data_IF_582562256170
#
_entry.id   IF_582562256170
#
_cell.length_a   1.000
_cell.length_b   1.000
_cell.length_c   1.000
_cell.angle_alpha   90.00
_cell.angle_beta   90.00
_cell.angle_gamma   90.00
#
_symmetry.space_group_name_H-M   'P 1'
#
loop_
_entity.id
_entity.type
_entity.pdbx_description
1 polymer ?
#
# COMPACT_ATOMS: atom_id res chain seq x y z
N UNK A 1 67.07 -24.29 -0.70
CA UNK A 1 66.32 -23.75 -1.80
C UNK A 1 66.02 -22.39 -2.08
N UNK A 2 66.77 -22.02 -2.44
CA UNK A 2 67.33 -20.65 -2.55
C UNK A 2 65.82 -19.74 -2.92
N UNK A 3 66.06 -18.49 -2.33
CA UNK A 3 64.65 -17.00 -2.70
C UNK A 3 64.92 -16.79 -4.06
N UNK A 4 63.96 -16.95 -5.15
CA UNK A 4 64.28 -16.24 -6.63
C UNK A 4 64.26 -14.45 -6.03
N UNK A 5 64.93 -14.05 -7.22
CA UNK A 5 64.43 -12.62 -6.67
C UNK A 5 62.88 -12.00 -7.70
N UNK A 6 62.06 -11.30 -6.75
CA UNK A 6 61.12 -10.51 -7.26
C UNK A 6 61.42 -9.49 -8.20
N UNK A 7 61.88 -9.63 -9.46
CA UNK A 7 61.81 -8.89 -10.13
C UNK A 7 60.32 -7.75 -10.66
N UNK A 8 60.48 -6.98 -10.17
CA UNK A 8 59.13 -5.90 -10.07
C UNK A 8 59.60 -5.20 -11.67
N UNK A 9 58.10 -5.39 -12.25
CA UNK A 9 58.13 -4.47 -13.49
C UNK A 9 57.91 -2.72 -12.91
N UNK A 10 58.29 -2.21 -13.55
CA UNK A 10 58.25 -0.99 -13.35
C UNK A 10 56.62 -0.26 -13.77
N UNK A 11 55.85 0.25 -12.79
CA UNK A 11 54.35 0.28 -13.27
C UNK A 11 54.66 2.34 -13.74
N UNK A 12 55.15 2.52 -14.81
CA UNK A 12 55.07 4.08 -15.08
C UNK A 12 53.76 4.35 -16.24
N UNK A 13 53.80 5.24 -15.83
CA UNK A 13 51.92 5.93 -17.19
C UNK A 13 52.95 7.19 -17.71
N UNK A 14 52.87 7.77 -19.11
CA UNK A 14 53.16 8.37 -19.74
C UNK A 14 51.97 9.80 -19.81
N UNK A 15 52.12 10.35 -18.94
CA UNK A 15 51.11 12.17 -18.95
C UNK A 15 52.01 12.97 -19.19
N UNK A 16 51.57 14.06 -19.91
CA UNK A 16 51.77 15.56 -20.77
C UNK A 16 51.09 16.23 -19.86
N UNK A 17 52.46 17.10 -18.71
CA UNK A 17 51.81 17.99 -17.73
C UNK A 17 52.92 18.99 -18.59
N UNK A 18 52.26 20.01 -18.48
CA UNK A 18 52.52 21.19 -19.03
C UNK A 18 53.25 21.54 -20.72
N UNK A 19 52.75 20.64 -21.31
CA UNK A 19 53.48 20.22 -22.88
C UNK A 19 54.42 19.72 -23.08
N UNK A 20 54.84 19.03 -21.93
CA UNK A 20 56.04 17.94 -22.19
C UNK A 20 55.27 16.43 -21.52
N UNK A 21 56.45 15.43 -22.27
CA UNK A 21 55.83 14.18 -22.17
C UNK A 21 56.64 13.76 -21.04
N UNK A 22 56.03 13.54 -19.95
CA UNK A 22 56.96 12.84 -18.56
C UNK A 22 56.14 11.22 -18.34
N UNK A 23 57.34 10.56 -17.84
CA UNK A 23 57.34 9.17 -17.36
C UNK A 23 56.68 9.59 -15.70
N UNK A 24 55.35 9.26 -15.35
CA UNK A 24 55.39 9.21 -13.92
C UNK A 24 54.86 7.92 -13.22
N UNK A 25 55.80 7.92 -12.22
CA UNK A 25 55.72 6.67 -11.37
C UNK A 25 53.70 6.41 -10.44
N UNK A 26 53.08 5.57 -11.18
CA UNK A 26 51.70 5.31 -10.37
C UNK A 26 51.75 4.86 -9.22
N UNK A 27 51.40 5.08 -8.13
CA UNK A 27 51.11 4.45 -7.32
C UNK A 27 50.07 3.15 -7.40
N UNK A 28 51.51 2.09 -6.73
CA UNK A 28 50.42 0.46 -6.95
C UNK A 28 48.95 1.25 -5.91
N UNK A 29 47.75 0.75 -5.99
CA UNK A 29 46.63 0.62 -5.29
C UNK A 29 47.25 0.94 -3.55
N UNK A 30 46.69 1.91 -3.18
CA UNK A 30 47.13 2.10 -1.51
C UNK A 30 46.55 0.79 -0.89
N UNK A 31 47.10 0.09 0.17
CA UNK A 31 46.54 -0.67 1.00
C UNK A 31 45.02 -0.23 1.81
N UNK A 32 44.38 -1.08 1.46
CA UNK A 32 43.01 -0.59 1.64
C UNK A 32 42.27 0.30 2.97
N UNK A 33 42.66 1.53 2.60
CA UNK A 33 42.78 2.46 3.56
C UNK A 33 40.84 2.33 4.54
N UNK A 34 40.24 1.57 3.85
CA UNK A 34 38.85 0.79 4.26
C UNK A 34 39.24 -0.70 5.66
N UNK A 35 39.01 -0.19 6.65
CA UNK A 35 39.75 -1.60 7.72
C UNK A 35 38.49 -2.72 7.25
N UNK A 36 38.96 -4.00 6.95
CA UNK A 36 38.29 -4.98 6.93
C UNK A 36 36.94 -5.32 7.98
N UNK A 37 35.87 -4.94 7.70
CA UNK A 37 34.96 -5.14 8.80
C UNK A 37 34.48 -6.05 8.91
N UNK A 38 34.73 -6.93 9.92
CA UNK A 38 33.78 -7.75 10.46
C UNK A 38 32.28 -8.13 10.84
N UNK A 39 31.85 -7.14 10.70
CA UNK A 39 30.22 -6.85 10.89
C UNK A 39 29.88 -7.41 9.85
N UNK A 40 29.04 -8.68 10.27
CA UNK A 40 27.96 -9.38 9.40
C UNK A 40 26.81 -8.24 9.50
N UNK A 41 26.44 -8.44 7.75
CA UNK A 41 25.07 -8.13 7.12
C UNK A 41 23.98 -7.84 8.20
N UNK A 42 23.86 -9.18 9.53
CA UNK A 42 22.63 -9.31 10.13
C UNK A 42 23.06 -8.82 11.15
N UNK A 43 24.25 -7.77 12.01
CA UNK A 43 24.22 -6.78 12.79
C UNK A 43 24.29 -5.33 12.87
N UNK A 44 24.56 -5.49 11.18
CA UNK A 44 24.48 -3.85 10.55
C UNK A 44 22.53 -3.81 10.72
N UNK A 45 21.91 -4.84 10.23
CA UNK A 45 20.44 -4.77 9.93
C UNK A 45 19.82 -4.83 11.61
N UNK A 46 20.33 -5.24 12.15
CA UNK A 46 20.01 -5.12 13.85
C UNK A 46 20.05 -4.00 14.45
N UNK A 47 20.89 -3.16 14.12
CA UNK A 47 21.54 -1.84 14.91
C UNK A 47 20.59 -0.78 13.92
N UNK A 48 20.15 -0.99 13.01
CA UNK A 48 19.32 -0.39 11.95
C UNK A 48 17.52 -0.36 12.68
N UNK A 49 17.35 -1.40 12.83
CA UNK A 49 15.81 -2.36 13.26
C UNK A 49 15.26 -1.49 14.40
N UNK A 50 14.64 -0.27 14.31
CA UNK A 50 13.60 0.22 14.72
C UNK A 50 12.55 -0.56 15.82
N UNK A 51 12.43 -1.17 16.53
CA UNK A 51 11.67 -2.59 17.54
C UNK A 51 10.35 -1.64 17.56
N UNK A 52 10.43 0.16 18.62
CA UNK A 52 9.69 0.39 18.92
C UNK A 52 8.75 1.27 17.86
N UNK A 53 9.16 1.61 16.66
CA UNK A 53 8.61 2.32 15.03
C UNK A 53 7.58 1.36 14.83
N UNK A 54 7.90 -0.12 14.98
CA UNK A 54 7.06 -0.99 14.35
C UNK A 54 5.94 -1.29 15.18
N UNK A 55 6.33 -1.43 16.74
CA UNK A 55 5.45 -1.79 17.28
C UNK A 55 4.63 -0.62 17.72
N UNK A 56 4.44 0.86 17.45
CA UNK A 56 3.88 1.92 17.41
C UNK A 56 3.01 2.20 16.45
N UNK A 57 3.58 1.38 15.19
CA UNK A 57 2.90 0.84 13.98
C UNK A 57 1.70 0.29 14.11
N UNK A 58 1.69 -1.13 14.67
CA UNK A 58 1.22 -2.20 14.47
C UNK A 58 0.11 -1.64 15.73
N UNK A 59 0.56 -1.30 16.62
CA UNK A 59 -0.87 -0.74 17.92
C UNK A 59 -1.52 0.48 17.01
N UNK A 60 -1.13 1.62 16.22
CA UNK A 60 -2.02 2.44 15.93
C UNK A 60 -3.13 2.04 14.65
N UNK A 61 -2.37 0.41 13.63
CA UNK A 61 -3.20 0.24 12.89
C UNK A 61 -4.55 -1.00 13.70
N UNK A 62 -3.91 -1.50 14.72
CA UNK A 62 -4.96 -2.23 15.56
C UNK A 62 -5.98 -1.17 16.29
N UNK A 63 -5.51 -0.34 16.47
CA UNK A 63 -6.43 0.87 17.30
C UNK A 63 -7.34 1.21 16.27
N UNK A 64 -6.85 1.83 14.35
CA UNK A 64 -7.88 2.23 13.54
C UNK A 64 -8.54 0.71 12.83
N UNK A 65 -8.30 -0.18 13.47
CA UNK A 65 -9.61 -1.94 13.05
C UNK A 65 -10.21 -1.88 14.24
N UNK A 66 -10.20 -1.58 15.47
CA UNK A 66 -10.77 -1.94 16.64
C UNK A 66 -12.15 -0.53 17.11
N UNK A 67 -11.25 -0.14 17.71
CA UNK A 67 -12.17 1.91 17.68
C UNK A 67 -12.97 2.21 16.85
N UNK A 68 -12.78 2.73 15.71
CA UNK A 68 -13.70 3.51 15.08
C UNK A 68 -14.68 2.22 14.68
N UNK A 69 -14.72 0.95 14.15
CA UNK A 69 -15.81 0.31 13.87
C UNK A 69 -16.73 0.07 15.14
N UNK A 70 -16.19 -0.26 16.78
CA UNK A 70 -16.91 -0.59 17.60
C UNK A 70 -17.64 1.32 17.66
N UNK A 71 -17.18 2.10 17.63
CA UNK A 71 -17.80 3.27 17.94
C UNK A 71 -18.99 3.64 16.77
N UNK A 72 -18.65 3.55 15.52
CA UNK A 72 -19.41 3.35 14.57
C UNK A 72 -20.89 2.46 14.74
N UNK A 73 -20.44 0.86 15.19
CA UNK A 73 -21.54 0.32 15.67
C UNK A 73 -22.61 0.88 16.77
N UNK A 74 -21.96 1.17 17.95
CA UNK A 74 -22.28 1.77 18.78
C UNK A 74 -23.28 2.91 18.71
N UNK A 75 -22.67 3.68 17.27
CA UNK A 75 -23.93 5.12 17.04
C UNK A 75 -24.80 4.64 16.12
N UNK A 76 -24.98 2.98 15.53
CA UNK A 76 -25.65 2.64 14.56
C UNK A 76 -26.83 1.95 15.31
N UNK A 77 -26.22 1.47 16.76
CA UNK A 77 -27.32 0.81 17.48
C UNK A 77 -28.16 1.40 18.52
N UNK A 78 -27.44 2.34 19.12
CA UNK A 78 -28.10 3.84 19.95
C UNK A 78 -28.58 5.21 19.41
N UNK A 79 -28.12 5.35 18.28
CA UNK A 79 -29.21 6.88 17.58
C UNK A 79 -28.94 6.51 16.03
N UNK A 80 -29.74 5.42 15.96
CA UNK A 80 -30.22 4.87 14.49
C UNK A 80 -31.08 6.66 14.12
N UNK A 81 -32.27 6.84 14.80
CA UNK A 81 -32.86 7.82 14.24
C UNK A 81 -32.33 9.33 14.00
N UNK A 82 -31.41 9.44 14.58
CA UNK A 82 -30.61 10.89 14.32
C UNK A 82 -29.53 10.24 12.99
N UNK A 83 -28.64 9.15 12.78
CA UNK A 83 -28.07 8.98 11.99
C UNK A 83 -29.02 8.65 10.73
N UNK A 84 -30.52 8.22 10.61
CA UNK A 84 -31.46 8.40 9.50
C UNK A 84 -31.50 9.99 8.95
N UNK A 85 -31.74 10.45 10.03
CA UNK A 85 -32.52 12.07 10.16
C UNK A 85 -31.07 12.58 8.76
N UNK A 86 -29.98 12.74 9.35
CA UNK A 86 -28.87 13.12 8.65
C UNK A 86 -28.45 12.49 6.93
N UNK A 87 -28.12 11.26 7.23
CA UNK A 87 -28.25 10.75 5.95
C UNK A 87 -29.24 10.08 4.93
N UNK A 88 -30.72 10.53 5.26
CA UNK A 88 -31.97 10.23 4.40
C UNK A 88 -31.80 11.30 3.50
N UNK A 89 -31.20 11.89 3.57
CA UNK A 89 -30.96 12.79 2.19
C UNK A 89 -30.34 12.56 1.17
N UNK A 90 -29.01 11.54 1.27
CA UNK A 90 -28.18 11.03 0.42
C UNK A 90 -28.74 9.87 -0.16
N UNK A 91 -28.56 10.17 -1.32
CA UNK A 91 -28.77 8.94 -2.40
C UNK A 91 -28.07 7.30 -1.82
N UNK A 92 -28.99 6.28 -2.18
CA UNK A 92 -27.94 5.35 -2.27
C UNK A 92 -26.55 4.81 -3.17
N UNK A 93 -26.59 5.83 -3.90
CA UNK A 93 -25.49 5.80 -5.05
C UNK A 93 -24.35 6.73 -4.20
N UNK A 94 -24.36 7.79 -3.33
CA UNK A 94 -23.47 8.50 -2.79
C UNK A 94 -22.96 7.71 -1.72
N UNK A 95 -23.73 7.27 -0.64
CA UNK A 95 -23.40 6.61 -0.18
C UNK A 95 -22.48 5.47 -0.37
N UNK A 96 -22.87 4.55 -0.91
CA UNK A 96 -21.52 3.22 -2.12
C UNK A 96 -20.48 3.79 -2.39
N UNK A 97 -20.54 5.44 -2.62
CA UNK A 97 -19.32 5.75 -3.13
C UNK A 97 -18.52 6.33 -2.15
N UNK A 98 -19.24 6.98 -0.80
CA UNK A 98 -18.52 7.26 0.54
C UNK A 98 -17.74 5.95 0.55
N UNK A 99 -18.74 4.53 0.45
CA UNK A 99 -17.80 3.69 0.89
C UNK A 99 -17.26 2.47 0.49
N UNK A 100 -16.86 3.00 -0.98
CA UNK A 100 -16.04 2.34 -1.56
C UNK A 100 -14.33 3.55 -1.82
N UNK A 101 -14.87 4.67 -1.73
CA UNK A 101 -13.64 5.94 -1.56
C UNK A 101 -12.79 5.80 -0.33
N UNK A 102 -13.30 4.89 1.19
CA UNK A 102 -12.82 5.23 2.13
C UNK A 102 -11.70 3.97 1.97
N UNK A 103 -12.12 2.71 1.29
CA UNK A 103 -11.33 1.73 1.17
C UNK A 103 -10.33 1.92 0.24
N UNK A 104 -10.69 2.40 -1.12
CA UNK A 104 -9.82 3.05 -2.25
C UNK A 104 -8.25 3.58 -1.44
N UNK A 105 -8.73 4.99 -0.54
CA UNK A 105 -7.76 5.64 -0.03
C UNK A 105 -7.11 4.67 0.87
N UNK A 106 -7.52 4.04 1.44
CA UNK A 106 -6.69 3.16 2.70
C UNK A 106 -5.54 2.24 1.71
N UNK A 107 -5.97 1.51 0.70
CA UNK A 107 -5.50 0.79 -0.07
C UNK A 107 -4.21 1.33 -0.22
N UNK A 108 -4.54 2.96 -1.16
CA UNK A 108 -3.79 3.49 -2.08
C UNK A 108 -2.54 4.11 -0.97
N UNK A 109 -3.26 4.42 0.37
CA UNK A 109 -2.20 5.35 1.16
C UNK A 109 -1.29 3.78 1.86
N UNK A 110 -1.69 3.01 1.74
CA UNK A 110 -0.91 1.39 1.96
C UNK A 110 -0.18 1.21 1.11
N UNK A 111 -0.42 1.24 0.15
CA UNK A 111 0.57 1.13 -1.34
C UNK A 111 1.52 2.06 -1.47
N UNK A 112 1.31 3.23 -1.58
CA UNK A 112 2.20 4.27 -1.39
C UNK A 112 3.38 4.57 -0.42
N UNK A 113 3.22 3.84 0.90
CA UNK A 113 3.69 3.69 2.11
C UNK A 113 4.85 2.71 1.83
N UNK A 114 4.33 1.66 0.71
CA UNK A 114 5.45 0.62 0.44
C UNK A 114 6.28 1.18 -0.91
N UNK A 115 5.67 1.81 -2.28
CA UNK A 115 6.42 2.43 -2.94
C UNK A 115 7.27 3.55 -2.71
N UNK A 116 7.13 4.47 -2.40
CA UNK A 116 7.22 5.54 -2.08
C UNK A 116 7.95 5.59 -0.81
N UNK A 117 9.48 6.25 -0.59
CA UNK A 117 9.95 6.94 0.30
C UNK A 117 10.31 8.45 0.67
N UNK A 118 9.89 9.32 1.80
CA UNK A 118 9.30 8.79 2.34
C UNK A 118 8.00 7.92 2.82
N UNK A 119 7.82 7.26 3.88
CA UNK A 119 7.06 6.44 3.87
C UNK A 119 5.64 7.00 5.09
N UNK A 120 6.25 7.69 6.16
CA UNK A 120 5.25 7.67 7.16
C UNK A 120 4.05 8.78 6.83
N UNK A 121 3.94 9.76 5.83
CA UNK A 121 2.70 10.09 5.70
C UNK A 121 1.93 9.95 4.45
N UNK A 122 2.49 8.86 4.05
CA UNK A 122 1.35 7.49 3.27
C UNK A 122 0.28 6.76 4.38
N UNK A 123 1.81 6.69 5.32
CA UNK A 123 1.00 5.67 6.87
C UNK A 123 -0.26 6.03 7.42
N UNK A 124 0.40 7.33 7.29
CA UNK A 124 -0.85 8.38 8.35
C UNK A 124 -2.14 8.43 7.40
N UNK A 125 -1.86 8.54 6.11
CA UNK A 125 -3.35 8.72 4.86
C UNK A 125 -3.90 7.16 5.16
N UNK A 126 -2.94 6.05 5.00
CA UNK A 126 -3.50 4.71 5.37
C UNK A 126 -4.54 4.41 6.68
N UNK A 127 -3.74 4.39 7.69
CA UNK A 127 -4.49 5.04 9.23
C UNK A 127 -5.84 5.48 9.13
N UNK A 128 -5.78 6.91 8.56
CA UNK A 128 -6.77 7.53 8.50
C UNK A 128 -8.18 6.72 7.33
N UNK A 129 -7.17 6.68 6.59
CA UNK A 129 -8.17 5.83 5.56
C UNK A 129 -9.22 4.60 6.25
N UNK A 130 -7.95 3.80 6.34
CA UNK A 130 -8.85 2.23 7.53
C UNK A 130 -9.49 2.81 8.99
N UNK A 131 -9.51 3.90 9.08
CA UNK A 131 -10.12 4.58 10.57
C UNK A 131 -11.51 4.58 9.92
N UNK A 132 -11.30 5.24 8.34
CA UNK A 132 -12.44 6.11 8.21
C UNK A 132 -13.58 4.80 7.74
N UNK A 133 -12.90 3.72 6.66
CA UNK A 133 -13.36 2.99 6.26
C UNK A 133 -13.79 1.61 7.72
N UNK A 134 -13.39 1.46 8.78
CA UNK A 134 -13.77 0.64 10.04
C UNK A 134 -15.16 1.23 10.74
N UNK A 135 -15.38 2.76 10.35
CA UNK A 135 -16.32 3.40 10.92
C UNK A 135 -17.16 3.19 10.24
N UNK A 136 -17.06 3.34 8.78
CA UNK A 136 -18.46 3.31 8.19
C UNK A 136 -19.07 1.75 8.29
N UNK A 137 -17.92 0.28 7.95
CA UNK A 137 -18.20 -1.01 8.01
C UNK A 137 -19.45 -1.05 9.60
N UNK A 138 -18.69 -0.30 10.47
CA UNK A 138 -19.44 -0.24 12.09
C UNK A 138 -20.60 0.14 11.95
N UNK A 139 -20.85 1.36 11.10
CA UNK A 139 -22.57 1.81 11.09
C UNK A 139 -23.21 1.26 10.00
N UNK A 140 -22.45 1.03 8.92
CA UNK A 140 -23.73 -0.29 8.10
C UNK A 140 -23.41 -1.50 8.74
N UNK A 141 -22.82 -1.93 10.02
CA UNK A 141 -22.82 -3.31 10.42
C UNK A 141 -22.52 -4.32 9.37
N UNK A 142 -21.09 -3.81 8.66
CA UNK A 142 -21.05 -4.93 7.74
C UNK A 142 -20.57 -6.38 8.15
N UNK A 143 -20.87 -6.91 7.36
CA UNK A 143 -21.20 -8.61 7.53
C UNK A 143 -21.38 -9.14 5.78
N UNK A 144 -21.14 -9.90 5.73
CA UNK A 144 -20.95 -10.75 4.21
C UNK A 144 -22.26 -11.32 4.00
N UNK A 145 -23.01 -11.42 5.33
CA UNK A 145 -24.56 -11.48 4.81
C UNK A 145 -25.55 -10.43 5.53
N UNK A 146 -25.07 -9.74 5.22
CA UNK A 146 -25.73 -7.77 5.40
C UNK A 146 -26.99 -7.99 5.58
N UNK A 147 -27.31 -8.46 3.96
CA UNK A 147 -28.71 -8.08 3.85
C UNK A 147 -30.08 -8.41 4.63
N UNK A 148 -30.18 -9.15 5.66
CA UNK A 148 -31.03 -9.15 6.52
C UNK A 148 -30.04 -8.50 7.83
N UNK A 149 -28.98 -8.74 7.94
CA UNK A 149 -28.53 -8.01 9.22
C UNK A 149 -28.53 -6.62 9.58
N UNK A 150 -28.91 -5.41 8.53
CA UNK A 150 -29.06 -4.32 8.55
C UNK A 150 -30.54 -3.67 8.87
N UNK A 151 -31.55 -4.71 8.50
CA UNK A 151 -32.56 -4.47 8.81
C UNK A 151 -33.07 -4.45 10.16
N UNK A 152 -32.82 -5.33 10.86
CA UNK A 152 -32.83 -5.50 12.23
C UNK A 152 -32.62 -3.87 12.98
N UNK A 153 -31.72 -2.97 12.83
CA UNK A 153 -31.37 -1.98 13.09
C UNK A 153 -32.23 -0.79 12.47
N UNK A 154 -31.90 -1.02 10.93
CA UNK A 154 -32.22 0.53 10.41
C UNK A 154 -33.90 0.29 9.77
N UNK A 155 -34.07 -0.98 9.92
CA UNK A 155 -35.66 -0.95 9.11
C UNK A 155 -35.92 -0.68 7.57
N UNK A 156 -36.68 0.13 7.74
CA UNK A 156 -36.81 0.82 6.06
C UNK A 156 -36.09 1.36 5.37
N UNK A 157 -35.08 1.96 6.01
CA UNK A 157 -33.72 2.54 5.74
C UNK A 157 -33.00 1.81 5.47
N UNK A 158 -32.53 0.16 5.80
CA UNK A 158 -31.76 -0.47 5.68
C UNK A 158 -30.85 -0.22 4.33
N UNK A 159 -31.37 -0.01 2.86
CA UNK A 159 -31.22 0.47 1.74
C UNK A 159 -30.01 1.35 1.85
N UNK A 160 -29.83 2.01 2.28
CA UNK A 160 -28.62 3.26 2.88
C UNK A 160 -27.24 2.59 3.42
N UNK A 161 -27.66 1.62 4.69
CA UNK A 161 -26.58 1.06 5.36
C UNK A 161 -26.13 0.43 4.09
N UNK A 162 -26.60 -0.65 3.77
CA UNK A 162 -26.26 -2.11 2.65
C UNK A 162 -25.31 -1.28 1.25
N UNK A 163 -26.45 -0.10 1.15
CA UNK A 163 -25.28 0.48 0.01
C UNK A 163 -23.89 1.31 0.40
N UNK A 164 -24.04 0.98 1.35
CA UNK A 164 -22.58 1.54 2.54
C UNK A 164 -21.27 0.23 2.13
N UNK A 165 -22.06 -0.73 2.41
CA UNK A 165 -21.51 -2.32 2.53
C UNK A 165 -21.23 -3.01 1.06
N UNK A 166 -22.03 -2.44 0.37
CA UNK A 166 -21.71 -2.72 -1.51
C UNK A 166 -20.75 -1.86 -1.57
N UNK A 167 -20.39 -0.77 -1.52
CA UNK A 167 -19.36 0.46 -1.84
C UNK A 167 -17.91 -0.67 -0.91
N UNK A 168 -18.22 -0.76 0.53
CA UNK A 168 -17.22 -1.74 0.63
C UNK A 168 -16.26 -2.46 0.16
N UNK A 169 -17.37 -3.33 0.09
CA UNK A 169 -17.38 -4.84 -0.63
C UNK A 169 -16.26 -5.11 -1.96
N UNK A 170 -17.74 -3.80 -3.06
CA UNK A 170 -16.81 -3.59 -4.21
C UNK A 170 -15.35 -2.52 -4.02
N UNK A 171 -15.26 -2.71 -3.23
CA UNK A 171 -13.75 -2.16 -3.59
C UNK A 171 -12.85 -3.15 -2.95
N UNK A 172 -13.24 -3.69 -1.67
CA UNK A 172 -12.20 -4.89 -2.04
C UNK A 172 -12.54 -6.54 -2.77
N UNK A 173 -13.38 -6.61 -3.35
CA UNK A 173 -13.07 -7.18 -4.43
C UNK A 173 -12.55 -6.57 -5.63
N UNK A 174 -12.68 -5.14 -6.17
CA UNK A 174 -11.64 -4.63 -7.07
C UNK A 174 -10.23 -4.94 -6.18
N UNK A 175 -9.83 -4.58 -5.41
CA UNK A 175 -8.06 -5.14 -4.95
C UNK A 175 -8.35 -6.60 -5.01
N UNK A 176 -9.30 -7.08 -4.82
CA UNK A 176 -8.89 -8.92 -4.47
C UNK A 176 -8.83 -9.31 -6.26
N UNK A 177 -9.69 -8.99 -7.29
CA UNK A 177 -9.20 -9.15 -8.88
C UNK A 177 -8.44 -8.33 -9.44
N UNK A 178 -7.46 -7.26 -8.78
CA UNK A 178 -6.25 -7.11 -9.17
C UNK A 178 -5.28 -7.30 -8.33
N UNK A 179 -4.99 -8.12 -7.51
CA UNK A 179 -4.40 -8.89 -6.53
C UNK A 179 -3.78 -10.31 -7.54
N UNK A 180 -5.32 -10.79 -7.78
CA UNK A 180 -5.20 -11.99 -8.71
C UNK A 180 -4.42 -11.60 -10.10
N UNK A 181 -4.91 -10.55 -10.71
CA UNK A 181 -4.57 -10.35 -12.01
C UNK A 181 -2.91 -9.67 -12.31
N UNK A 182 -2.45 -8.94 -11.28
CA UNK A 182 -0.84 -8.71 -10.95
C UNK A 182 -0.40 -9.89 -10.93
N UNK A 183 -0.51 -10.67 -10.27
CA UNK A 183 0.07 -11.91 -9.81
C UNK A 183 0.21 -12.92 -11.14
N UNK A 184 -1.20 -13.05 -12.27
CA UNK A 184 -0.97 -13.27 -13.02
C UNK A 184 -0.25 -12.96 -14.28
N UNK A 185 -0.20 -11.56 -14.39
CA UNK A 185 0.63 -10.79 -15.14
C UNK A 185 2.40 -11.24 -14.89
N UNK A 186 2.35 -11.21 -13.74
CA UNK A 186 4.18 -11.21 -13.15
C UNK A 186 4.56 -13.14 -13.59
N UNK A 187 3.92 -13.92 -13.78
CA UNK A 187 3.86 -15.32 -13.91
C UNK A 187 3.75 -15.28 -15.64
N UNK A 188 2.96 -14.91 -15.95
CA UNK A 188 2.94 -15.45 -17.26
C UNK A 188 4.12 -14.28 -18.17
N UNK A 189 4.37 -12.75 -17.36
CA UNK A 189 4.99 -11.89 -18.68
C UNK A 189 6.12 -12.20 -18.63
N UNK A 190 6.92 -12.61 -19.19
CA UNK A 190 8.25 -12.47 -19.70
C UNK A 190 8.62 -10.79 -19.11
N UNK A 191 10.46 -11.03 -18.60
CA UNK A 191 10.18 -9.80 -18.50
C UNK A 191 11.23 -9.01 -19.97
N UNK A 192 11.23 -9.86 -20.13
CA UNK A 192 11.77 -9.03 -21.33
C UNK A 192 11.13 -8.43 -22.71
N UNK A 193 9.55 -8.81 -22.39
CA UNK A 193 8.58 -8.71 -23.49
C UNK A 193 8.53 -6.96 -22.98
N UNK A 194 7.64 -6.93 -24.15
CA UNK A 194 7.12 -4.75 -24.07
C UNK A 194 6.24 -4.64 -23.15
N UNK A 195 5.38 -6.10 -22.80
CA UNK A 195 4.13 -6.12 -22.01
C UNK A 195 4.06 -6.18 -20.40
N UNK A 196 5.58 -6.10 -20.07
CA UNK A 196 6.63 -5.90 -18.78
C UNK A 196 5.94 -4.90 -18.48
N UNK A 197 5.66 -3.22 -19.09
CA UNK A 197 5.48 -2.17 -18.62
C UNK A 197 4.06 -2.53 -17.56
N UNK A 198 3.07 -3.21 -18.05
CA UNK A 198 1.85 -3.21 -16.93
C UNK A 198 2.21 -3.85 -15.26
N UNK A 199 3.66 -3.81 -15.29
CA UNK A 199 3.93 -4.55 -14.02
C UNK A 199 5.16 -3.49 -13.46
N UNK A 200 5.28 -2.50 -14.62
CA UNK A 200 6.05 -1.53 -13.68
C UNK A 200 5.30 -0.87 -12.78
N UNK A 201 5.44 -0.20 -11.73
CA UNK A 201 5.12 0.94 -10.49
C UNK A 201 3.94 1.67 -11.31
N UNK A 202 3.94 2.18 -11.79
CA UNK A 202 2.95 3.67 -12.19
C UNK A 202 1.70 3.10 -13.22
N UNK A 203 2.12 2.32 -13.97
CA UNK A 203 1.42 1.43 -14.95
C UNK A 203 0.50 0.63 -14.14
N UNK A 204 1.14 -0.24 -13.51
CA UNK A 204 0.53 -1.41 -12.64
C UNK A 204 -0.73 -0.20 -11.62
N UNK A 205 -0.73 0.88 -11.00
CA UNK A 205 -1.31 1.94 -10.34
C UNK A 205 -2.47 1.88 -11.29
N UNK A 206 -2.28 2.55 -12.39
CA UNK A 206 -3.44 2.75 -12.95
C UNK A 206 -4.25 1.61 -13.62
N UNK A 207 -3.74 0.10 -13.50
CA UNK A 207 -4.75 -0.73 -13.52
C UNK A 207 -5.58 -1.05 -12.36
N UNK A 208 -4.57 -0.84 -11.46
CA UNK A 208 -5.53 -0.71 -10.16
C UNK A 208 -6.69 0.08 -10.14
N UNK A 209 -6.28 1.33 -10.36
CA UNK A 209 -8.00 2.41 -10.91
C UNK A 209 -8.71 2.15 -12.03
N UNK A 210 -8.10 1.34 -12.88
CA UNK A 210 -9.01 0.96 -13.81
C UNK A 210 -10.12 -0.26 -13.50
N UNK A 211 -9.55 -1.12 -12.42
CA UNK A 211 -10.10 -2.46 -11.91
C UNK A 211 -11.36 -1.96 -11.23
N UNK A 212 -10.74 -0.70 -10.31
CA UNK A 212 -11.58 -0.29 -9.25
C UNK A 212 -12.76 0.86 -9.98
N UNK A 213 -12.76 1.24 -10.88
CA UNK A 213 -14.12 2.16 -11.44
C UNK A 213 -14.69 1.21 -11.81
N UNK A 214 -14.03 0.37 -12.54
CA UNK A 214 -15.19 -1.07 -12.72
C UNK A 214 -16.29 -1.52 -11.67
N UNK A 215 -15.01 -1.98 -10.74
CA UNK A 215 -16.36 -2.95 -9.56
C UNK A 215 -17.24 -1.47 -9.20
N UNK A 216 -16.66 -0.12 -8.81
CA UNK A 216 -17.38 0.59 -8.63
C UNK A 216 -18.53 1.10 -9.63
N UNK A 217 -18.60 1.05 -11.08
CA UNK A 217 -19.76 1.29 -12.09
C UNK A 217 -20.38 -0.63 -11.68
N UNK A 218 -19.98 -1.34 -11.59
CA UNK A 218 -20.77 -2.20 -11.55
C UNK A 218 -22.06 -2.23 -10.02
N UNK A 219 -20.85 -1.82 -8.85
CA UNK A 219 -22.21 -1.20 -7.60
C UNK A 219 -23.00 -0.22 -7.97
N UNK A 220 -22.43 0.44 -8.56
CA UNK A 220 -23.35 1.96 -9.01
C UNK A 220 -24.70 1.51 -9.87
N UNK A 221 -24.02 1.06 -11.08
CA UNK A 221 -25.00 0.24 -12.50
C UNK A 221 -25.45 -0.96 -12.80
N UNK A 222 -25.12 -1.91 -11.68
CA UNK A 222 -25.15 -2.75 -11.83
C UNK A 222 -26.02 -3.85 -11.60
N UNK A 223 -27.26 -2.80 -10.48
CA UNK A 223 -28.40 -3.08 -10.50
C UNK A 223 -28.22 -3.58 -8.75
N UNK A 224 -26.98 -3.49 -8.25
CA UNK A 224 -27.19 -4.46 -7.21
C UNK A 224 -27.76 -3.34 -5.95
N UNK A 225 -27.75 -2.00 -6.09
CA UNK A 225 -28.03 -1.15 -5.37
C UNK A 225 -29.93 -0.83 -5.25
N UNK A 226 -30.25 -1.65 -5.86
CA UNK A 226 -31.82 -1.69 -6.33
C UNK A 226 -32.93 -2.90 -5.62
N UNK A 227 -31.46 -4.37 -5.51
CA UNK A 227 -31.33 -5.38 -4.98
C UNK A 227 -32.07 -4.91 -3.09
N UNK A 228 -31.04 -3.81 -2.73
CA UNK A 228 -31.45 -3.63 -1.02
C UNK A 228 -31.89 -2.67 -0.21
#
# INVERSE_FOLDING_TARGET
MEQEPNEQEPNEATEIVGGKVETVEVSKHPEASIPETDLSLADIERRRSHPLRWALIILAVLCAIIAPYWFGRSLAVNNTDSIVAVLGGVSPQGIALVGWVTVVIAYVGLAMAVVVSPSWPWLIVFVIGLAGEQFIAGLSMLNLNFWYSTYVVYGKQAGLANAANLGIMGAAIGIAVYALMFVGLLVIIRKTSPLNVLTKSWASFILYFVIETIALLVVLFGGLLTTV
#
